data_IF_406765530486
#
_entry.id   IF_406765530486
#
_cell.length_a   1.000
_cell.length_b   1.000
_cell.length_c   1.000
_cell.angle_alpha   90.00
_cell.angle_beta   90.00
_cell.angle_gamma   90.00
#
_symmetry.space_group_name_H-M   'P 1'
#
loop_
_entity.id
_entity.type
_entity.pdbx_description
1 polymer ?
#
# COMPACT_ATOMS: atom_id res chain seq x y z
N UNK A 1 49.79 -8.03 -59.23
CA UNK A 1 50.19 -6.95 -59.62
C UNK A 1 49.08 -5.77 -59.47
N UNK A 2 49.28 -4.73 -59.05
CA UNK A 2 49.59 -4.09 -57.87
C UNK A 2 49.03 -3.71 -56.61
N UNK A 3 49.63 -3.00 -55.64
CA UNK A 3 49.23 -3.59 -54.11
C UNK A 3 49.21 -1.88 -53.65
N UNK A 4 48.42 -2.04 -52.37
CA UNK A 4 48.77 -0.85 -51.81
C UNK A 4 47.43 -0.85 -50.85
N UNK A 5 47.50 -1.01 -49.58
CA UNK A 5 47.97 -0.82 -47.97
C UNK A 5 48.19 0.41 -47.56
N UNK A 6 47.27 0.77 -46.25
CA UNK A 6 47.30 1.70 -45.42
C UNK A 6 46.90 1.27 -44.17
N UNK A 7 48.08 1.06 -43.12
CA UNK A 7 47.81 0.75 -41.90
C UNK A 7 47.19 2.13 -40.97
N UNK A 8 47.10 1.80 -39.94
CA UNK A 8 47.47 2.93 -38.95
C UNK A 8 46.62 2.43 -37.82
N UNK A 9 46.32 1.16 -37.00
CA UNK A 9 47.06 1.58 -35.48
C UNK A 9 46.08 2.71 -34.63
N UNK A 10 45.64 2.17 -33.53
CA UNK A 10 45.88 2.96 -31.85
C UNK A 10 44.42 3.78 -31.78
N UNK A 11 43.52 3.17 -31.08
CA UNK A 11 42.78 3.26 -29.66
C UNK A 11 42.37 2.10 -28.96
N UNK A 12 43.20 1.41 -27.93
CA UNK A 12 42.47 0.35 -26.94
C UNK A 12 41.59 1.46 -26.31
N UNK A 13 40.66 1.10 -26.32
CA UNK A 13 39.82 1.89 -25.32
C UNK A 13 39.28 0.81 -24.47
N UNK A 14 40.16 0.39 -23.01
CA UNK A 14 39.61 -0.11 -22.17
C UNK A 14 38.21 -0.32 -21.49
N UNK A 15 37.89 -1.41 -21.97
CA UNK A 15 36.53 -1.26 -20.77
C UNK A 15 36.04 -1.18 -19.45
N UNK A 16 35.10 0.03 -19.71
CA UNK A 16 34.24 -0.01 -18.47
C UNK A 16 33.24 -0.20 -18.94
N UNK A 17 32.36 -1.41 -18.95
CA UNK A 17 31.04 -1.93 -18.64
C UNK A 17 30.68 -1.77 -17.10
N UNK A 18 30.31 0.12 -16.86
CA UNK A 18 29.31 -0.34 -15.84
C UNK A 18 28.60 -1.38 -15.36
N UNK A 19 28.56 -2.28 -15.37
CA UNK A 19 27.41 -3.06 -14.96
C UNK A 19 26.30 -2.63 -14.22
N UNK A 20 25.57 -2.59 -15.68
CA UNK A 20 23.71 -2.38 -14.59
C UNK A 20 23.63 -3.98 -14.37
N UNK A 21 23.94 -3.99 -13.37
CA UNK A 21 23.22 -4.75 -12.27
C UNK A 21 21.84 -4.56 -12.38
N UNK A 22 20.88 -4.63 -13.65
CA UNK A 22 20.03 -5.06 -13.27
C UNK A 22 19.10 -6.10 -12.94
N UNK A 23 18.80 -5.64 -11.40
CA UNK A 23 18.06 -6.62 -10.69
C UNK A 23 16.93 -7.01 -11.52
N UNK A 24 16.79 -8.26 -12.37
CA UNK A 24 16.16 -8.75 -12.64
C UNK A 24 15.18 -9.68 -11.38
N UNK A 25 13.95 -8.47 -11.19
CA UNK A 25 13.18 -8.89 -10.05
C UNK A 25 12.55 -9.48 -10.80
N UNK A 26 12.40 -10.69 -10.53
CA UNK A 26 11.47 -11.86 -10.60
C UNK A 26 10.18 -11.63 -10.21
N UNK A 27 9.13 -11.61 -10.93
CA UNK A 27 7.55 -11.81 -10.14
C UNK A 27 7.38 -12.08 -9.55
N UNK A 28 7.59 -11.37 -8.25
CA UNK A 28 7.57 -11.99 -6.33
C UNK A 28 5.92 -11.10 -6.85
N UNK A 29 4.96 -12.32 -6.93
CA UNK A 29 3.83 -12.00 -6.77
C UNK A 29 3.29 -10.95 -5.56
N UNK A 30 1.93 -10.16 -5.44
CA UNK A 30 1.47 -9.56 -4.71
C UNK A 30 1.51 -10.54 -3.25
N UNK A 31 1.01 -10.03 -1.78
CA UNK A 31 1.22 -10.56 -0.71
C UNK A 31 0.06 -11.61 -0.79
N UNK A 32 -1.13 -11.64 -1.64
CA UNK A 32 -1.93 -12.59 -1.28
C UNK A 32 -1.51 -13.70 -1.99
N UNK A 33 -0.81 -13.29 -3.64
CA UNK A 33 -0.51 -14.55 -4.78
C UNK A 33 0.45 -15.68 -3.92
N UNK A 34 1.97 -14.48 -2.98
CA UNK A 34 2.61 -15.42 -2.60
C UNK A 34 2.24 -16.14 -1.66
N UNK A 35 1.42 -15.60 -0.39
CA UNK A 35 0.62 -16.62 0.47
C UNK A 35 0.06 -17.49 -0.32
N UNK A 36 -1.04 -17.43 -1.13
CA UNK A 36 -1.77 -18.31 -1.58
C UNK A 36 -0.51 -19.55 -2.02
N UNK A 37 0.55 -18.85 -2.89
CA UNK A 37 1.41 -20.04 -3.47
C UNK A 37 2.35 -21.18 -2.63
N UNK A 38 2.32 -20.40 -1.43
CA UNK A 38 3.24 -21.25 0.10
C UNK A 38 2.03 -22.32 0.67
N UNK A 39 0.81 -21.78 0.59
CA UNK A 39 0.11 -22.39 1.18
C UNK A 39 -0.31 -23.92 0.47
N UNK A 40 -0.11 -23.86 -0.66
CA UNK A 40 -0.71 -24.41 -1.81
C UNK A 40 0.86 -25.47 -1.75
N UNK A 41 1.69 -25.04 -1.61
CA UNK A 41 3.20 -25.96 -1.27
C UNK A 41 3.30 -26.58 -0.44
N UNK A 42 2.85 -26.14 0.73
CA UNK A 42 2.40 -26.88 1.99
C UNK A 42 1.37 -27.96 2.19
N UNK A 43 0.34 -27.55 1.33
CA UNK A 43 -1.10 -28.62 1.20
C UNK A 43 -0.24 -29.64 0.52
N UNK A 44 0.14 -29.81 -0.74
CA UNK A 44 0.97 -30.61 -1.27
C UNK A 44 2.21 -31.74 -0.99
N UNK A 45 2.52 -30.93 0.35
CA UNK A 45 4.06 -31.86 1.18
C UNK A 45 3.10 -32.35 2.19
N UNK A 46 1.57 -32.16 2.70
CA UNK A 46 1.15 -32.78 3.44
C UNK A 46 1.09 -34.43 4.28
N UNK A 47 1.31 -35.20 2.94
CA UNK A 47 1.19 -36.26 2.93
C UNK A 47 2.23 -37.37 2.55
N UNK A 48 3.50 -36.89 2.86
CA UNK A 48 4.19 -37.86 2.75
C UNK A 48 5.86 -37.37 3.35
N UNK A 49 6.85 -37.73 2.99
CA UNK A 49 8.39 -37.40 3.33
C UNK A 49 8.51 -36.39 2.17
N UNK A 50 9.43 -35.57 3.18
CA UNK A 50 9.28 -34.40 1.60
C UNK A 50 10.66 -34.95 1.13
N UNK A 51 10.90 -34.30 -0.16
CA UNK A 51 11.90 -34.59 -0.42
C UNK A 51 12.57 -33.33 -0.68
N UNK A 52 14.15 -33.75 -1.07
CA UNK A 52 14.98 -32.24 -1.65
C UNK A 52 14.17 -31.00 -2.45
N UNK A 53 13.51 -31.61 -3.59
CA UNK A 53 12.99 -30.70 -4.62
C UNK A 53 11.52 -30.10 -3.93
N UNK A 54 10.83 -30.74 -2.83
CA UNK A 54 9.65 -30.13 -2.09
C UNK A 54 10.14 -29.40 -1.12
N UNK A 55 11.24 -29.52 -0.80
CA UNK A 55 11.89 -28.54 0.60
C UNK A 55 12.41 -26.90 -0.19
N UNK A 56 13.12 -27.61 -1.34
CA UNK A 56 13.44 -26.34 -1.75
C UNK A 56 12.32 -25.20 -2.69
N UNK A 57 11.34 -25.96 -3.36
CA UNK A 57 10.18 -25.41 -3.40
C UNK A 57 9.35 -24.62 -2.08
N UNK A 58 9.30 -24.92 -0.88
CA UNK A 58 8.68 -24.39 0.16
C UNK A 58 9.36 -23.60 0.47
N UNK A 59 10.67 -23.83 0.46
CA UNK A 59 12.00 -22.81 0.62
C UNK A 59 11.57 -21.45 0.09
N UNK A 60 11.58 -21.46 -1.26
CA UNK A 60 11.44 -20.86 -2.02
C UNK A 60 9.85 -19.90 -2.03
N UNK A 61 8.47 -20.27 -2.15
CA UNK A 61 7.35 -20.21 -2.27
C UNK A 61 7.89 -18.73 -0.29
N UNK A 62 8.25 -19.55 0.51
CA UNK A 62 8.07 -18.54 1.69
C UNK A 62 9.21 -17.55 1.75
N UNK A 63 9.78 -17.46 1.02
CA UNK A 63 11.00 -16.36 0.66
C UNK A 63 9.82 -15.30 0.25
N UNK A 64 9.30 -15.97 -1.31
CA UNK A 64 8.67 -14.99 -1.94
C UNK A 64 7.91 -14.28 -1.39
N UNK A 65 7.04 -15.19 -0.37
CA UNK A 65 6.10 -14.38 0.84
C UNK A 65 6.70 -13.47 1.75
N UNK A 66 7.67 -13.69 1.92
CA UNK A 66 8.69 -13.04 2.91
C UNK A 66 8.85 -11.85 2.29
N UNK A 67 9.69 -11.43 1.01
CA UNK A 67 9.88 -10.76 0.25
C UNK A 67 8.91 -9.67 0.28
N UNK A 68 7.59 -9.98 -0.25
CA UNK A 68 6.15 -9.34 -0.94
C UNK A 68 5.79 -8.71 1.18
N UNK A 69 6.06 -9.45 2.23
CA UNK A 69 6.25 -8.93 3.81
C UNK A 69 6.48 -7.46 3.96
N UNK A 70 8.08 -7.63 3.37
CA UNK A 70 8.94 -6.95 3.37
C UNK A 70 8.56 -6.00 2.56
N UNK A 71 8.27 -5.64 1.59
CA UNK A 71 7.65 -4.49 0.50
C UNK A 71 6.78 -3.90 1.11
N UNK A 72 5.82 -4.64 1.97
CA UNK A 72 4.48 -4.59 2.83
C UNK A 72 5.30 -3.50 4.15
N UNK A 73 6.35 -3.05 4.45
CA UNK A 73 7.25 -2.67 5.49
C UNK A 73 7.05 -3.18 6.69
N UNK A 74 7.07 -4.42 6.39
CA UNK A 74 7.08 -5.35 7.32
C UNK A 74 5.66 -5.20 8.62
N UNK A 75 4.42 -4.98 7.57
CA UNK A 75 3.27 -4.63 8.66
C UNK A 75 2.57 -5.93 9.41
N UNK A 76 3.11 -6.71 9.01
CA UNK A 76 2.47 -8.55 9.51
C UNK A 76 3.95 -9.23 9.95
N UNK A 77 4.11 -9.00 11.09
CA UNK A 77 4.96 -9.26 12.12
C UNK A 77 4.96 -11.05 12.24
N UNK A 78 3.77 -11.48 12.47
CA UNK A 78 3.55 -12.92 12.61
C UNK A 78 2.82 -13.59 11.37
N UNK A 79 3.11 -13.11 10.46
CA UNK A 79 3.20 -13.79 9.43
C UNK A 79 4.31 -13.37 8.77
N UNK A 80 5.32 -12.58 8.70
CA UNK A 80 6.75 -12.83 9.03
C UNK A 80 7.20 -13.80 9.70
N UNK A 81 6.99 -14.03 10.98
CA UNK A 81 7.83 -14.69 11.79
C UNK A 81 7.80 -16.33 11.26
N UNK A 82 5.91 -16.41 11.28
CA UNK A 82 5.47 -17.69 10.48
C UNK A 82 6.48 -18.49 9.31
N UNK A 83 6.29 -17.33 8.30
CA UNK A 83 7.42 -17.60 6.86
C UNK A 83 9.03 -18.19 7.18
N UNK A 84 9.18 -16.83 8.26
CA UNK A 84 10.47 -17.83 8.49
C UNK A 84 10.81 -19.26 9.39
N UNK A 85 9.82 -19.55 10.38
CA UNK A 85 9.42 -20.37 11.01
C UNK A 85 9.26 -21.66 10.08
N UNK A 86 8.84 -21.56 8.59
CA UNK A 86 9.18 -22.47 7.66
C UNK A 86 10.28 -22.75 7.50
N UNK A 87 11.01 -21.82 6.87
CA UNK A 87 11.96 -22.31 6.30
C UNK A 87 13.28 -22.92 7.56
N UNK A 88 13.67 -22.20 9.12
CA UNK A 88 13.65 -22.94 9.69
C UNK A 88 13.80 -24.10 10.22
N UNK A 89 12.45 -24.54 10.42
CA UNK A 89 12.00 -25.63 10.44
C UNK A 89 12.30 -26.75 9.52
N UNK A 90 12.40 -26.44 8.02
CA UNK A 90 12.53 -27.14 7.31
C UNK A 90 14.80 -27.77 7.29
N UNK A 91 14.98 -26.33 8.01
CA UNK A 91 16.76 -26.60 7.68
C UNK A 91 17.14 -27.47 8.98
N UNK A 92 16.54 -27.21 10.23
CA UNK A 92 16.57 -28.44 11.03
C UNK A 92 15.83 -29.23 11.87
N UNK A 93 14.84 -30.20 10.18
CA UNK A 93 14.39 -31.29 10.62
C UNK A 93 12.91 -31.40 11.50
N UNK A 94 12.38 -30.37 12.12
CA UNK A 94 11.61 -30.43 12.90
C UNK A 94 9.81 -29.69 11.97
N UNK A 95 10.50 -29.64 10.76
CA UNK A 95 9.26 -29.25 9.76
C UNK A 95 8.07 -30.11 9.68
N UNK A 96 6.70 -29.67 9.95
CA UNK A 96 5.71 -30.15 9.60
C UNK A 96 4.35 -29.13 8.65
N UNK A 97 4.03 -29.52 7.82
CA UNK A 97 3.47 -28.73 6.86
C UNK A 97 2.12 -28.60 7.41
N UNK A 98 1.40 -29.27 8.32
CA UNK A 98 0.16 -29.33 8.82
C UNK A 98 0.15 -27.79 9.82
N UNK A 99 0.78 -27.89 10.67
CA UNK A 99 1.65 -26.87 11.55
C UNK A 99 1.34 -25.88 10.96
N UNK A 100 2.38 -25.49 9.74
CA UNK A 100 2.84 -24.24 9.00
C UNK A 100 1.42 -24.06 8.74
N UNK A 101 0.69 -24.71 7.79
CA UNK A 101 -1.37 -24.19 7.27
C UNK A 101 -1.37 -23.73 8.14
N UNK A 102 -1.78 -24.20 9.62
CA UNK A 102 -2.84 -23.67 10.79
C UNK A 102 -2.25 -22.50 11.28
N UNK A 103 -0.42 -22.11 11.54
CA UNK A 103 -0.02 -21.17 11.45
C UNK A 103 -0.65 -19.65 10.77
N UNK A 104 0.04 -19.68 9.43
CA UNK A 104 -0.10 -19.14 8.35
C UNK A 104 -2.09 -18.62 8.32
N UNK A 105 -3.14 -19.63 8.48
CA UNK A 105 -4.38 -18.84 8.52
C UNK A 105 -4.46 -18.65 9.60
N UNK A 106 -4.15 -18.84 10.67
CA UNK A 106 -4.63 -18.14 12.23
C UNK A 106 -3.81 -16.72 12.16
N UNK A 107 -3.00 -16.28 11.32
CA UNK A 107 -2.24 -15.39 11.68
C UNK A 107 -2.76 -14.27 10.17
N UNK A 108 -3.11 -14.84 9.25
CA UNK A 108 -3.95 -14.36 7.94
C UNK A 108 -5.31 -13.82 8.49
N UNK A 109 -6.25 -14.66 9.42
CA UNK A 109 -7.10 -14.15 9.64
C UNK A 109 -7.53 -12.85 9.91
N UNK A 110 -9.09 -12.58 9.13
CA UNK A 110 -9.20 -11.15 9.83
C UNK A 110 -8.09 -9.92 8.40
N UNK A 111 -7.35 -10.81 7.84
CA UNK A 111 -6.50 -9.76 6.59
C UNK A 111 -7.57 -10.30 5.25
N UNK A 112 -7.29 -9.27 4.44
CA UNK A 112 -7.30 -9.05 3.09
C UNK A 112 -7.57 -10.24 2.41
N UNK A 113 -5.92 -10.71 3.03
CA UNK A 113 -5.92 -11.94 1.66
C UNK A 113 -6.80 -13.04 1.93
N UNK A 114 -7.48 -13.36 2.92
CA UNK A 114 -8.18 -14.41 2.98
C UNK A 114 -9.65 -14.21 2.30
N UNK A 115 -10.63 -13.36 2.45
CA UNK A 115 -11.84 -12.89 2.30
C UNK A 115 -12.24 -13.20 1.05
N UNK A 116 -11.34 -13.12 -0.43
CA UNK A 116 -11.77 -12.97 -1.60
C UNK A 116 -12.38 -12.25 -2.19
N UNK A 117 -12.86 -11.75 -3.72
CA UNK A 117 -13.54 -10.40 -4.28
C UNK A 117 -14.49 -10.31 -3.23
N UNK A 118 -14.42 -8.35 -3.36
CA UNK A 118 -15.07 -8.03 -2.38
C UNK A 118 -16.72 -7.51 -3.25
N UNK A 119 -17.75 -8.55 -2.68
CA UNK A 119 -18.93 -8.33 -3.18
C UNK A 119 -20.19 -7.78 -2.15
N UNK A 120 -20.22 -6.55 -1.99
CA UNK A 120 -21.33 -6.48 -0.93
C UNK A 120 -22.51 -5.79 -1.47
N UNK A 121 -23.66 -6.33 -1.02
CA UNK A 121 -24.99 -5.79 -1.52
C UNK A 121 -25.45 -5.18 0.11
N UNK A 122 -25.46 -3.59 0.49
CA UNK A 122 -25.71 -2.98 1.56
C UNK A 122 -27.19 -2.41 1.23
N UNK A 123 -27.90 -2.22 2.69
CA UNK A 123 -29.28 -1.76 2.09
C UNK A 123 -29.22 -0.10 2.36
N UNK A 124 -30.23 0.38 1.56
CA UNK A 124 -29.98 2.21 1.74
C UNK A 124 -30.11 2.35 0.05
N UNK A 125 -29.56 3.62 -0.55
CA UNK A 125 -29.16 4.22 -1.90
C UNK A 125 -27.80 4.25 -1.51
N UNK A 126 -27.56 4.27 -2.98
CA UNK A 126 -25.89 4.72 -3.66
C UNK A 126 -25.99 6.61 -3.11
N UNK A 127 -24.58 6.83 -3.01
CA UNK A 127 -24.15 8.24 -2.70
C UNK A 127 -24.10 8.94 -4.29
N UNK A 128 -24.88 9.31 -4.64
CA UNK A 128 -24.99 9.99 -6.05
C UNK A 128 -23.54 10.69 -6.37
N UNK A 129 -23.19 11.57 -5.19
CA UNK A 129 -21.84 12.59 -5.26
C UNK A 129 -20.97 12.19 -5.69
N UNK A 130 -19.44 12.38 -6.24
CA UNK A 130 -18.21 11.88 -5.95
C UNK A 130 -17.58 12.16 -4.28
N UNK A 131 -17.55 10.94 -4.15
CA UNK A 131 -16.83 10.43 -2.93
C UNK A 131 -15.03 11.26 -2.55
N UNK A 132 -14.57 11.64 -1.13
CA UNK A 132 -13.62 11.96 -1.05
C UNK A 132 -13.08 13.28 -2.00
N UNK A 133 -13.36 14.24 -2.19
CA UNK A 133 -13.17 15.57 -3.02
C UNK A 133 -13.17 16.66 -2.05
N UNK A 134 -13.89 16.72 -1.35
CA UNK A 134 -13.62 17.39 -0.24
C UNK A 134 -14.27 17.74 1.16
N UNK A 135 -13.46 16.60 1.56
CA UNK A 135 -13.33 16.19 3.08
C UNK A 135 -12.03 16.77 3.92
N UNK A 136 -12.57 17.79 4.73
CA UNK A 136 -11.53 18.38 5.74
C UNK A 136 -11.30 17.91 7.15
N UNK A 137 -9.91 17.51 7.47
CA UNK A 137 -9.51 17.28 8.65
C UNK A 137 -10.35 18.25 10.28
N UNK A 138 -10.95 17.46 10.84
CA UNK A 138 -11.39 17.86 11.93
C UNK A 138 -11.12 17.04 13.45
N UNK A 139 -9.81 16.23 13.49
CA UNK A 139 -9.32 15.52 14.45
C UNK A 139 -8.19 15.15 14.36
N UNK A 140 -7.41 15.24 15.45
CA UNK A 140 -6.08 15.10 14.83
C UNK A 140 -5.35 14.00 14.06
N UNK A 141 -6.39 12.87 14.74
CA UNK A 141 -5.82 11.71 14.25
C UNK A 141 -6.68 11.01 12.95
N UNK A 142 -7.47 11.89 12.48
CA UNK A 142 -8.25 10.74 10.90
C UNK A 142 -7.52 11.58 9.36
N UNK A 143 -6.86 12.57 9.45
CA UNK A 143 -5.89 12.78 8.30
C UNK A 143 -5.33 11.72 7.64
N UNK A 144 -5.10 10.62 8.43
CA UNK A 144 -4.28 9.45 7.32
C UNK A 144 -5.75 8.97 6.73
N UNK A 145 -7.42 8.78 7.29
CA UNK A 145 -8.35 8.50 6.62
C UNK A 145 -8.34 9.12 5.40
N UNK A 146 -8.72 10.24 6.13
CA UNK A 146 -8.73 11.29 4.62
C UNK A 146 -7.69 11.44 3.21
N UNK A 147 -6.83 11.35 3.65
CA UNK A 147 -5.53 11.19 2.56
C UNK A 147 -5.89 10.49 1.84
N UNK A 148 -5.99 8.80 2.63
CA UNK A 148 -6.35 7.91 2.03
C UNK A 148 -7.33 7.64 0.85
N UNK A 149 -8.73 7.68 1.47
CA UNK A 149 -9.82 8.46 0.66
C UNK A 149 -9.90 9.05 -0.39
N UNK A 150 -9.30 10.67 -0.45
CA UNK A 150 -8.85 11.50 -1.28
C UNK A 150 -7.88 10.77 -2.21
N UNK A 151 -6.73 9.87 -1.96
CA UNK A 151 -5.97 9.19 -2.76
C UNK A 151 -6.83 8.45 -3.93
N UNK A 152 -7.16 7.23 -3.29
CA UNK A 152 -8.54 6.22 -4.06
C UNK A 152 -9.14 7.41 -4.73
N UNK A 153 -10.50 8.52 -4.05
CA UNK A 153 -11.34 9.36 -5.25
C UNK A 153 -10.40 9.78 -6.18
N UNK A 154 -9.43 9.89 -6.28
CA UNK A 154 -8.06 10.75 -7.53
C UNK A 154 -8.17 9.31 -9.04
N UNK A 155 -8.59 8.29 -8.51
CA UNK A 155 -8.30 7.10 -9.33
C UNK A 155 -9.69 6.45 -9.80
N UNK A 156 -10.46 5.95 -10.83
CA UNK A 156 -11.02 5.95 -11.21
C UNK A 156 -11.77 4.50 -10.60
N UNK A 157 -10.71 3.36 -10.06
CA UNK A 157 -10.94 1.92 -9.26
C UNK A 157 -11.29 2.12 -7.90
N UNK A 158 -10.35 3.17 -7.28
CA UNK A 158 -10.42 3.63 -6.37
C UNK A 158 -12.07 4.34 -5.75
N UNK A 159 -12.29 5.60 -6.80
CA UNK A 159 -13.67 6.04 -6.79
C UNK A 159 -14.71 4.90 -6.82
N UNK A 160 -14.83 3.91 -7.83
CA UNK A 160 -15.71 3.05 -7.82
C UNK A 160 -15.63 2.38 -6.66
N UNK A 161 -14.86 1.91 -5.44
CA UNK A 161 -14.84 1.45 -4.87
C UNK A 161 -15.35 2.36 -3.50
N UNK A 162 -15.04 3.64 -3.21
CA UNK A 162 -15.53 4.53 -2.47
C UNK A 162 -17.50 4.64 -3.01
N UNK A 163 -17.55 4.40 -4.17
CA UNK A 163 -19.05 4.61 -4.16
C UNK A 163 -19.68 3.05 -3.84
N UNK A 164 -18.56 2.11 -4.11
CA UNK A 164 -19.75 1.02 -3.48
C UNK A 164 -19.48 0.24 -2.13
N UNK A 165 -18.99 1.30 -1.64
CA UNK A 165 -18.24 0.99 0.11
C UNK A 165 -19.56 1.45 0.67
N UNK A 166 -19.99 2.85 0.53
CA UNK A 166 -21.10 3.43 1.31
C UNK A 166 -22.47 3.29 0.73
N UNK A 167 -23.30 3.61 1.39
CA UNK A 167 -24.45 3.49 1.20
C UNK A 167 -25.47 4.22 2.02
N UNK A 168 -26.83 5.49 1.81
CA UNK A 168 -27.06 6.32 2.74
C UNK A 168 -28.59 5.28 3.26
N UNK A 169 -28.95 4.85 4.42
CA UNK A 169 -30.46 4.61 4.99
C UNK A 169 -31.41 5.64 4.83
N UNK A 170 -32.59 5.01 5.15
CA UNK A 170 -33.74 6.30 5.18
C UNK A 170 -33.89 6.73 6.64
N UNK A 171 -33.34 6.27 7.52
CA UNK A 171 -32.98 7.29 8.88
C UNK A 171 -32.05 8.25 8.45
N UNK A 172 -31.46 8.31 7.56
CA UNK A 172 -30.26 9.43 7.61
C UNK A 172 -28.74 8.83 7.87
N UNK A 173 -28.64 7.64 8.43
CA UNK A 173 -27.10 6.91 8.52
C UNK A 173 -26.67 6.52 7.55
N UNK A 174 -25.42 6.08 7.66
CA UNK A 174 -24.76 5.30 6.68
C UNK A 174 -24.37 3.84 6.77
N UNK A 175 -24.22 2.93 5.92
CA UNK A 175 -23.81 1.78 5.98
C UNK A 175 -23.18 1.78 5.09
N UNK A 176 -21.62 1.14 5.81
CA UNK A 176 -19.95 1.11 5.10
C UNK A 176 -19.82 -0.42 4.93
N UNK A 177 -18.87 -0.71 3.77
CA UNK A 177 -18.77 -1.91 3.98
C UNK A 177 -16.95 -2.02 3.35
N UNK A 178 -16.41 -2.09 4.00
CA UNK A 178 -14.41 -1.83 3.24
C UNK A 178 -13.96 -3.63 2.59
N UNK A 179 -13.70 -2.90 1.81
CA UNK A 179 -13.08 -4.26 0.99
C UNK A 179 -12.28 -5.08 1.82
N UNK A 180 -11.62 -5.12 2.42
CA UNK A 180 -10.63 -5.90 3.43
C UNK A 180 -11.19 -6.48 4.45
N UNK A 181 -12.40 -5.71 4.75
CA UNK A 181 -13.72 -6.68 5.61
C UNK A 181 -15.00 -6.84 5.33
N UNK A 182 -15.11 -7.53 4.13
CA UNK A 182 -16.28 -8.03 3.63
C UNK A 182 -17.50 -8.22 4.28
N UNK A 183 -17.34 -8.78 5.35
CA UNK A 183 -17.82 -9.76 6.25
C UNK A 183 -19.17 -8.80 7.40
N UNK A 184 -18.25 -7.35 7.33
CA UNK A 184 -18.61 -6.51 8.43
C UNK A 184 -19.61 -5.33 7.52
N UNK A 185 -20.66 -4.94 8.08
CA UNK A 185 -20.67 -3.29 7.59
C UNK A 185 -21.48 -2.87 9.06
N UNK A 186 -20.32 -1.42 8.81
CA UNK A 186 -20.34 -0.47 10.00
C UNK A 186 -21.74 0.26 9.63
N UNK A 187 -21.90 1.12 10.49
CA UNK A 187 -23.30 1.85 10.50
C UNK A 187 -22.94 3.07 11.16
N UNK A 188 -22.94 4.10 10.58
CA UNK A 188 -22.26 5.43 10.86
C UNK A 188 -23.24 6.42 10.88
N UNK A 189 -24.02 7.11 12.33
CA UNK A 189 -24.72 8.13 12.17
C UNK A 189 -24.23 9.51 11.95
N UNK A 190 -25.36 10.29 11.37
CA UNK A 190 -24.82 11.70 10.53
C UNK A 190 -24.41 12.73 11.80
N UNK A 191 -24.88 12.34 12.85
CA UNK A 191 -24.12 13.45 14.15
C UNK A 191 -22.98 13.15 14.87
N UNK A 192 -22.55 12.12 14.25
CA UNK A 192 -21.10 11.58 14.80
C UNK A 192 -20.21 11.56 13.41
N UNK A 193 -20.21 12.05 12.13
CA UNK A 193 -19.59 11.75 11.03
C UNK A 193 -18.58 13.47 11.28
N UNK A 194 -18.83 14.52 11.86
CA UNK A 194 -18.06 15.46 11.98
C UNK A 194 -16.55 15.57 12.32
N UNK A 195 -16.35 13.96 13.42
CA UNK A 195 -15.11 14.04 14.15
C UNK A 195 -14.58 13.32 13.01
N UNK A 196 -15.03 12.32 11.82
CA UNK A 196 -14.09 11.90 11.02
C UNK A 196 -14.29 13.06 9.54
N UNK A 197 -14.07 14.27 10.08
CA UNK A 197 -13.79 15.11 8.49
C UNK A 197 -14.94 15.71 8.20
N UNK A 198 -15.65 16.86 7.83
CA UNK A 198 -16.40 17.84 7.52
C UNK A 198 -16.68 18.09 5.72
N UNK A 199 -17.52 18.39 5.70
CA UNK A 199 -17.92 18.88 3.95
C UNK A 199 -18.58 17.58 3.29
N UNK A 200 -18.01 16.23 3.44
CA UNK A 200 -18.27 15.05 2.51
C UNK A 200 -18.59 14.12 3.28
N UNK A 201 -20.06 14.00 3.55
CA UNK A 201 -20.43 13.00 4.49
C UNK A 201 -20.32 11.68 4.18
N UNK A 202 -19.96 10.87 2.79
CA UNK A 202 -19.81 9.92 2.37
C UNK A 202 -18.18 9.33 3.01
N UNK A 203 -17.50 10.26 2.40
CA UNK A 203 -16.20 10.23 2.41
C UNK A 203 -16.17 9.78 4.55
N UNK A 204 -16.43 10.66 5.24
CA UNK A 204 -16.32 11.03 6.81
C UNK A 204 -17.00 9.58 7.57
N UNK A 205 -18.21 9.02 6.39
CA UNK A 205 -18.35 7.71 7.14
C UNK A 205 -17.61 6.22 6.90
N UNK A 206 -16.74 6.47 5.73
CA UNK A 206 -15.92 5.41 4.80
C UNK A 206 -14.60 6.00 6.24
N UNK A 207 -14.28 7.09 6.48
CA UNK A 207 -13.27 7.11 7.80
C UNK A 207 -13.64 6.45 8.77
N UNK A 208 -14.74 6.78 9.26
CA UNK A 208 -15.72 6.23 10.11
C UNK A 208 -15.65 4.89 10.24
N UNK A 209 -15.82 4.57 9.42
CA UNK A 209 -15.78 2.48 9.55
C UNK A 209 -14.40 2.01 9.38
N UNK A 210 -13.11 2.99 9.15
CA UNK A 210 -12.03 2.22 9.52
C UNK A 210 -11.42 3.03 10.84
N UNK A 211 -12.48 4.03 11.55
CA UNK A 211 -12.01 3.91 13.04
C UNK A 211 -12.68 2.59 14.03
N UNK A 212 -13.94 2.20 13.55
CA UNK A 212 -14.45 0.89 14.25
C UNK A 212 -13.58 -0.30 13.87
N UNK A 213 -13.28 -0.44 12.80
CA UNK A 213 -12.67 -1.60 12.13
C UNK A 213 -11.03 -1.51 13.18
N UNK A 214 -10.67 -0.67 13.19
CA UNK A 214 -9.21 -0.83 14.49
C UNK A 214 -9.61 -0.57 15.06
N UNK A 215 -10.42 -0.45 16.00
CA UNK A 215 -10.68 -0.15 17.38
C UNK A 215 -10.75 1.46 17.96
N UNK A 216 -10.62 2.33 17.13
CA UNK A 216 -9.50 3.19 17.70
C UNK A 216 -10.50 4.87 18.07
N UNK A 217 -10.45 5.44 18.43
CA UNK A 217 -10.64 6.54 19.00
C UNK A 217 -9.86 7.80 18.32
N UNK A 218 -10.67 8.56 17.34
CA UNK A 218 -10.15 9.78 16.43
C UNK A 218 -9.25 10.95 17.08
N UNK A 219 -9.89 11.00 18.64
CA UNK A 219 -9.28 12.09 19.46
C UNK A 219 -8.15 11.39 20.06
N UNK A 220 -8.15 9.90 19.98
CA UNK A 220 -7.03 9.49 20.83
C UNK A 220 -5.52 8.93 20.25
N UNK A 221 -5.82 8.54 18.68
CA UNK A 221 -5.18 7.81 18.03
C UNK A 221 -5.53 7.97 16.03
N UNK A 222 -4.37 8.22 15.94
CA UNK A 222 -4.00 7.79 14.33
C UNK A 222 -4.29 6.23 13.60
N UNK A 223 -4.63 6.73 12.40
CA UNK A 223 -5.15 5.22 11.54
C UNK A 223 -3.33 5.01 11.42
N UNK A 224 -3.31 3.52 11.07
CA UNK A 224 -2.22 2.82 10.72
C UNK A 224 -2.21 3.32 9.19
N UNK A 225 -1.26 4.36 8.79
CA UNK A 225 -2.07 4.65 6.91
C UNK A 225 -2.07 3.34 6.10
N UNK A 226 -0.56 2.04 5.93
CA UNK A 226 -0.44 1.11 4.89
C UNK A 226 -1.83 0.12 5.71
N UNK A 227 -1.87 -0.16 6.28
CA UNK A 227 -3.09 -1.05 6.91
C UNK A 227 -4.51 -0.04 6.29
N UNK A 228 -4.82 0.92 5.97
CA UNK A 228 -5.86 1.78 5.44
C UNK A 228 -5.47 1.32 4.12
N UNK A 229 -4.47 1.95 3.97
CA UNK A 229 -4.28 1.71 2.33
C UNK A 229 -4.81 0.18 2.02
N UNK A 230 -4.59 -0.86 2.38
CA UNK A 230 -4.73 -2.12 2.17
C UNK A 230 -6.21 -2.34 2.93
N UNK A 231 -6.90 -2.08 3.86
CA UNK A 231 -7.89 -2.39 3.99
C UNK A 231 -9.03 -1.84 2.88
N UNK A 232 -8.82 -0.79 2.24
CA UNK A 232 -9.38 0.43 1.48
C UNK A 232 -9.48 -0.51 0.02
N UNK A 233 -8.56 -0.85 -0.23
CA UNK A 233 -7.97 -1.86 -1.01
C UNK A 233 -8.83 -2.88 -1.54
N UNK A 234 -8.71 -3.70 -0.23
CA UNK A 234 -8.93 -5.53 -0.18
C UNK A 234 -8.21 -6.16 -1.92
N UNK A 235 -8.93 -6.80 -1.99
CA UNK A 235 -8.04 -7.50 -3.90
C UNK A 235 -7.93 -6.73 -4.77
N UNK A 236 -8.49 -5.93 -4.63
CA UNK A 236 -9.01 -4.39 -6.16
C UNK A 236 -7.17 -4.54 -6.15
N UNK A 237 -6.71 -3.90 -5.28
CA UNK A 237 -4.87 -3.85 -5.62
C UNK A 237 -4.17 -3.80 -4.76
N UNK A 238 -2.88 -3.84 -5.16
CA UNK A 238 -1.92 -4.78 -4.78
C UNK A 238 -1.18 -3.44 -3.72
N UNK A 239 -0.23 -3.93 -2.60
CA UNK A 239 0.05 -2.25 -1.51
C UNK A 239 1.38 -2.71 -1.75
N UNK A 240 2.51 -1.34 -1.95
CA UNK A 240 3.50 -1.28 -1.67
C UNK A 240 4.35 -0.28 -0.89
N UNK A 241 5.01 -0.43 -0.14
CA UNK A 241 5.61 0.80 0.96
C UNK A 241 7.04 0.96 0.72
N UNK A 242 7.16 2.24 0.57
CA UNK A 242 8.48 2.60 0.93
C UNK A 242 8.34 3.68 2.23
N UNK A 243 9.33 2.57 3.61
CA UNK A 243 9.14 3.21 5.10
C UNK A 243 10.74 2.85 5.75
N UNK A 244 11.75 3.80 5.31
CA UNK A 244 12.66 3.24 6.28
C UNK A 244 13.03 4.91 6.77
N UNK A 245 13.74 4.92 8.01
CA UNK A 245 14.43 5.78 8.35
C UNK A 245 16.34 5.95 7.65
N UNK A 246 16.20 5.05 7.44
CA UNK A 246 17.63 4.43 6.28
C UNK A 246 17.25 4.98 4.70
N UNK A 247 15.85 5.32 4.24
CA UNK A 247 15.96 5.52 3.07
C UNK A 247 17.03 6.70 2.44
N UNK A 248 17.47 6.73 1.55
CA UNK A 248 18.30 8.18 0.94
C UNK A 248 17.67 8.62 -0.18
N UNK A 249 17.43 9.84 -0.13
CA UNK A 249 16.97 10.50 -0.83
C UNK A 249 16.95 10.42 -2.59
N UNK A 250 17.97 9.19 -2.79
CA UNK A 250 17.99 8.59 -4.56
C UNK A 250 16.79 7.74 -4.43
N UNK A 251 16.81 6.72 -3.61
CA UNK A 251 15.54 5.61 -2.94
C UNK A 251 14.07 6.09 -3.15
N UNK A 252 13.92 7.39 -2.34
CA UNK A 252 12.48 7.94 -2.63
C UNK A 252 12.05 8.33 -3.79
N UNK A 253 13.42 9.38 -4.77
CA UNK A 253 12.89 9.77 -5.83
C UNK A 253 12.77 8.46 -6.86
N UNK A 254 13.57 7.50 -6.82
CA UNK A 254 13.33 5.99 -7.63
C UNK A 254 11.89 5.90 -7.55
N UNK A 255 11.48 5.53 -6.06
CA UNK A 255 10.16 4.77 -6.25
C UNK A 255 9.14 6.02 -6.24
N UNK A 256 9.61 7.59 -5.92
CA UNK A 256 7.99 8.08 -6.70
C UNK A 256 8.11 8.37 -8.19
N UNK A 257 8.68 7.96 -8.80
CA UNK A 257 9.45 8.25 -10.61
C UNK A 257 8.89 7.07 -11.35
N UNK A 258 8.93 5.67 -10.28
CA UNK A 258 8.34 4.60 -10.80
C UNK A 258 7.01 4.60 -11.16
N UNK A 259 6.36 5.09 -9.76
CA UNK A 259 5.20 5.76 -9.87
C UNK A 259 4.44 6.42 -10.30
N UNK A 260 5.19 7.32 -11.35
CA UNK A 260 4.62 8.57 -11.87
C UNK A 260 3.92 8.42 -12.60
N UNK A 261 3.95 7.88 -13.80
CA UNK A 261 3.12 7.89 -14.88
C UNK A 261 1.32 7.07 -14.65
N UNK A 262 1.13 6.73 -13.44
CA UNK A 262 0.37 6.29 -12.56
C UNK A 262 -0.72 6.98 -11.64
N UNK A 263 0.41 7.81 -11.30
CA UNK A 263 -0.06 8.30 -9.73
C UNK A 263 -1.50 9.08 -10.04
N UNK A 264 -2.37 8.73 -8.82
CA UNK A 264 -3.89 9.54 -9.48
C UNK A 264 -4.51 8.43 -10.95
N UNK A 265 -4.14 7.72 -11.04
CA UNK A 265 -5.24 6.79 -12.11
C UNK A 265 -5.31 5.21 -11.99
N UNK A 266 -3.72 4.59 -11.92
CA UNK A 266 -3.70 3.55 -11.59
C UNK A 266 -2.81 3.55 -9.96
N UNK A 267 -2.54 4.10 -9.38
CA UNK A 267 -2.10 4.25 -8.32
C UNK A 267 -2.84 5.35 -7.04
N UNK A 268 -3.12 4.68 -6.27
CA UNK A 268 -3.13 5.96 -4.95
C UNK A 268 -2.16 5.82 -4.63
N UNK A 269 -2.25 7.05 -3.37
CA UNK A 269 -0.58 7.23 -3.01
C UNK A 269 -0.70 8.38 -1.99
N UNK A 270 -0.38 7.98 -1.05
CA UNK A 270 -0.08 8.84 -0.07
C UNK A 270 1.52 8.90 0.72
N UNK A 271 1.38 9.77 1.41
CA UNK A 271 2.71 10.01 2.09
C UNK A 271 2.89 10.78 3.33
N UNK A 272 4.03 10.35 4.05
CA UNK A 272 4.09 10.72 5.59
C UNK A 272 4.50 12.34 5.75
N UNK A 273 4.41 13.08 6.69
CA UNK A 273 4.93 14.45 7.01
C UNK A 273 4.96 15.45 8.12
N UNK A 274 5.40 16.65 8.30
CA UNK A 274 4.57 17.49 9.31
C UNK A 274 3.95 18.83 8.42
N UNK A 275 2.87 19.05 8.19
CA UNK A 275 2.47 20.17 8.05
C UNK A 275 3.26 21.55 8.51
N UNK A 276 3.65 22.39 7.73
CA UNK A 276 4.46 23.90 8.07
C UNK A 276 3.06 24.59 8.47
N UNK A 277 3.34 25.73 9.25
CA UNK A 277 2.07 26.86 9.24
C UNK A 277 1.44 27.46 8.18
N UNK A 278 1.61 27.55 6.85
CA UNK A 278 0.70 27.80 5.35
C UNK A 278 0.08 26.24 5.45
N UNK A 279 0.36 24.80 5.80
CA UNK A 279 -0.30 24.13 5.53
C UNK A 279 0.61 22.77 4.28
N UNK A 280 1.68 23.45 4.23
CA UNK A 280 2.86 22.74 2.89
C UNK A 280 3.31 21.81 3.77
N UNK A 281 3.59 20.88 2.73
CA UNK A 281 4.80 19.85 3.48
C UNK A 281 5.60 20.04 3.85
N UNK A 282 6.46 19.84 5.21
CA UNK A 282 7.28 20.12 5.34
C UNK A 282 7.81 18.87 6.23
N UNK A 283 9.62 18.78 7.01
CA UNK A 283 10.25 17.44 7.54
C UNK A 283 9.77 16.95 8.61
N UNK A 284 9.05 15.80 8.49
CA UNK A 284 9.05 15.12 10.27
C UNK A 284 7.87 14.08 9.78
N UNK A 285 7.49 13.40 10.77
CA UNK A 285 6.29 12.60 10.63
C UNK A 285 5.29 13.12 11.39
N UNK A 286 3.79 12.21 11.08
CA UNK A 286 2.81 12.71 12.49
C UNK A 286 1.81 13.05 11.16
N UNK A 287 1.89 13.49 10.15
CA UNK A 287 0.72 14.04 9.12
C UNK A 287 0.47 13.09 7.75
N UNK A 288 -0.33 12.71 7.58
CA UNK A 288 -0.27 12.34 5.97
C UNK A 288 -0.74 13.14 4.69
N UNK A 289 -0.53 12.95 3.56
CA UNK A 289 -1.17 13.70 2.73
C UNK A 289 -1.28 12.70 1.64
N UNK A 290 -2.18 13.15 0.36
CA UNK A 290 -2.47 12.55 -0.59
C UNK A 290 -2.01 12.71 -1.84
N UNK A 291 -1.27 12.14 -2.72
CA UNK A 291 -0.42 12.43 -3.97
C UNK A 291 -1.51 12.05 -4.90
N UNK A 292 -2.26 13.51 -5.50
CA UNK A 292 -2.63 13.63 -6.83
C UNK A 292 -2.43 13.28 -8.29
N UNK A 293 -0.43 13.94 -8.59
CA UNK A 293 -0.15 13.45 -9.32
C UNK A 293 1.07 13.50 -9.37
N UNK A 294 2.28 12.88 -10.53
CA UNK A 294 3.49 13.29 -10.38
C UNK A 294 3.53 13.41 -11.76
N UNK A 295 4.46 14.86 -11.82
CA UNK A 295 5.09 15.32 -13.20
C UNK A 295 6.50 14.77 -13.39
N UNK A 296 6.34 13.78 -13.84
CA UNK A 296 7.90 13.74 -14.50
C UNK A 296 8.68 14.06 -14.96
N UNK A 297 8.14 15.11 -16.46
CA UNK A 297 9.03 15.68 -17.24
C UNK A 297 9.46 17.25 -16.10
N UNK A 298 8.81 17.52 -15.38
CA UNK A 298 8.82 18.58 -14.79
C UNK A 298 9.70 18.45 -13.00
N UNK A 299 9.73 17.22 -12.70
CA UNK A 299 10.18 16.67 -11.60
C UNK A 299 9.38 17.30 -10.69
N UNK A 300 8.21 17.34 -10.24
CA UNK A 300 7.03 18.15 -9.70
C UNK A 300 6.28 16.96 -8.84
N UNK A 301 5.65 17.19 -7.76
CA UNK A 301 4.43 16.09 -7.34
C UNK A 301 3.69 16.86 -6.67
N UNK A 302 2.50 16.64 -7.46
CA UNK A 302 1.31 17.58 -6.78
C UNK A 302 0.25 16.62 -5.77
N UNK A 303 0.18 17.56 -4.47
CA UNK A 303 -0.41 16.73 -3.60
C UNK A 303 -1.82 17.63 -2.33
N UNK A 304 -2.35 16.55 -2.28
CA UNK A 304 -3.33 17.39 -1.30
C UNK A 304 -3.09 17.53 0.57
N UNK A 305 -3.06 18.62 1.54
CA UNK A 305 -3.26 18.70 3.08
C UNK A 305 -4.90 18.05 3.02
N UNK A 306 -4.90 17.35 4.39
CA UNK A 306 -6.11 17.04 4.31
C UNK A 306 -7.07 18.03 5.69
N UNK A 307 -6.17 18.87 5.69
CA UNK A 307 -6.96 19.98 6.54
C UNK A 307 -7.57 21.24 5.56
N UNK A 308 -7.25 21.40 4.22
CA UNK A 308 -7.81 22.03 3.66
C UNK A 308 -8.09 21.44 1.95
N UNK A 309 -8.29 20.14 1.86
CA UNK A 309 -8.37 19.17 0.65
C UNK A 309 -8.94 19.15 -0.09
N UNK A 310 -9.71 20.99 -0.68
CA UNK A 310 -10.03 20.90 -1.96
C UNK A 310 -8.63 21.98 -2.66
N UNK A 311 -7.66 22.36 -1.77
CA UNK A 311 -6.69 22.81 -2.64
C UNK A 311 -5.51 21.88 -3.08
N UNK A 312 -5.14 21.82 -4.24
CA UNK A 312 -3.43 21.11 -4.72
C UNK A 312 -2.71 22.08 -3.95
N UNK A 313 -1.20 21.31 -3.82
CA UNK A 313 0.13 21.96 -3.51
C UNK A 313 0.96 21.24 -4.33
N UNK A 314 2.20 22.04 -4.58
CA UNK A 314 3.30 21.28 -5.60
C UNK A 314 4.73 21.57 -5.01
N UNK A 315 5.70 20.39 -4.97
CA UNK A 315 6.50 20.33 -4.41
C UNK A 315 7.54 19.46 -5.74
N UNK A 316 9.02 20.30 -5.72
CA UNK A 316 9.89 19.15 -6.27
C UNK A 316 10.13 18.13 -5.81
N UNK A 317 10.16 16.76 -6.42
CA UNK A 317 10.61 15.74 -5.70
C UNK A 317 11.65 15.36 -5.04
N UNK A 318 13.20 16.34 -5.74
CA UNK A 318 14.10 16.42 -5.01
C UNK A 318 14.09 17.08 -3.40
N UNK A 319 13.66 18.25 -3.43
CA UNK A 319 13.30 18.49 -2.27
C UNK A 319 12.48 17.76 -1.28
N UNK A 320 11.49 17.07 -1.46
CA UNK A 320 10.45 16.11 -0.92
C UNK A 320 11.72 14.86 -0.34
N UNK A 321 12.80 14.51 -1.05
CA UNK A 321 13.04 13.33 -1.37
C UNK A 321 14.61 13.01 -0.31
N UNK A 322 14.61 14.83 -0.05
CA UNK A 322 15.94 15.17 0.72
C UNK A 322 15.57 15.28 2.14
N UNK A 323 14.63 16.25 2.13
CA UNK A 323 14.20 16.68 3.68
C UNK A 323 13.04 15.44 4.22
N UNK A 324 12.49 13.93 3.45
CA UNK A 324 12.22 13.22 3.77
C UNK A 324 13.33 11.97 4.06
N UNK A 325 14.02 11.94 3.44
CA UNK A 325 15.20 10.87 4.12
C UNK A 325 15.50 11.19 5.17
N UNK A 326 15.92 10.16 5.82
CA UNK A 326 16.11 9.99 7.79
C UNK A 326 14.77 10.20 8.59
N UNK A 327 13.66 10.85 7.99
CA UNK A 327 12.46 11.27 9.16
C UNK A 327 11.54 10.19 9.13
N UNK A 328 11.66 8.88 8.76
CA UNK A 328 10.84 7.53 8.75
C UNK A 328 9.16 8.30 8.25
N UNK A 329 9.53 9.06 7.05
CA UNK A 329 8.35 9.61 6.31
C UNK A 329 8.34 8.44 5.42
N UNK A 330 6.96 7.77 5.70
CA UNK A 330 6.10 6.62 4.54
C UNK A 330 5.55 7.15 3.56
N UNK A 331 5.94 6.40 2.29
CA UNK A 331 5.17 6.38 1.61
C UNK A 331 4.35 5.01 1.22
N UNK A 332 2.93 4.93 0.85
CA UNK A 332 2.38 3.94 0.77
C UNK A 332 1.37 4.19 -0.70
N UNK A 333 1.24 3.75 -1.45
CA UNK A 333 0.91 3.13 -2.69
C UNK A 333 0.12 1.53 -2.62
N UNK A 334 -1.44 2.02 -3.60
CA UNK A 334 -2.02 0.78 -4.17
C UNK A 334 -2.22 1.06 -5.29
N UNK A 335 -1.42 -0.19 -5.87
CA UNK A 335 -1.56 -0.66 -7.52
C UNK A 335 -3.20 -1.12 -7.98
N UNK A 336 -4.04 -0.28 -8.26
CA UNK A 336 -5.25 -1.16 -8.68
C UNK A 336 -4.64 -2.01 -10.22
N UNK A 337 -5.53 -3.09 -10.12
CA UNK A 337 -5.63 -4.42 -11.41
C UNK A 337 -6.58 -4.26 -12.09
#
# INVERSE_FOLDING_TARGET
>A
MTPAALSRLSLLACALTFGAAGIAHAESGDIESTYRQLVQALQQSRNGSIGNAERTQITQAAKNFQDAMQRDGGARDNLMTDAHNIIASLSDGTFNAGASVNALRRDAKGSAIEFGKWSVSMPGTQIASPIGTHLNQSSEGDCVGISVVKAFSNTQTGAAILRRAVTLTSDGSYNVSLPGDPATVYRLNPGELDQFGKGDPGAAAVVGAMFQYFHKDPKQGALPTNKVMELLAGHAGDHDRLADVHSTPDQITGYLLQHADGAGSRYAMVFGGKPARNGDWSKGDGHAFAIIRIDKANMMLTYTNPSNEASTRTIAIRDLASQAAGTSADFETVTFR
#
